data_IF_772962928510
#
_entry.id   IF_772962928510
#
_cell.length_a   1.000
_cell.length_b   1.000
_cell.length_c   1.000
_cell.angle_alpha   90.00
_cell.angle_beta   90.00
_cell.angle_gamma   90.00
#
_symmetry.space_group_name_H-M   'P 1'
#
loop_
_entity.id
_entity.type
_entity.pdbx_description
1 polymer ?
#
# COMPACT_ATOMS: atom_id res chain seq x y z
N UNK A 1 -5.01 -36.77 15.85
CA UNK A 1 -4.00 -36.15 16.98
C UNK A 1 -4.28 -35.08 17.05
N UNK A 2 -4.29 -34.39 18.64
CA UNK A 2 -4.75 -33.03 19.05
C UNK A 2 -3.37 -32.13 18.86
N UNK A 3 -3.85 -30.84 18.57
CA UNK A 3 -2.78 -29.68 18.35
C UNK A 3 -3.00 -28.54 19.52
N UNK A 4 -2.64 -27.72 20.10
CA UNK A 4 -2.51 -26.93 20.96
C UNK A 4 -1.42 -26.01 20.77
N UNK A 5 -1.90 -25.13 19.91
CA UNK A 5 -1.14 -23.46 19.86
C UNK A 5 -1.28 -22.68 21.47
N UNK A 6 0.11 -22.27 21.74
CA UNK A 6 0.63 -21.00 22.66
C UNK A 6 1.05 -19.85 22.00
N UNK A 7 -0.12 -18.61 22.81
CA UNK A 7 0.48 -17.31 21.92
C UNK A 7 2.03 -16.83 22.22
N UNK A 8 2.62 -16.23 21.39
CA UNK A 8 3.82 -16.21 21.49
C UNK A 8 4.44 -14.67 20.85
N UNK A 9 5.44 -14.70 20.78
CA UNK A 9 5.99 -13.35 20.10
C UNK A 9 6.01 -13.79 18.89
N UNK A 10 6.04 -12.12 17.78
CA UNK A 10 5.90 -12.69 16.42
C UNK A 10 6.31 -10.95 15.89
N UNK A 11 7.55 -11.14 15.55
CA UNK A 11 8.32 -9.46 14.90
C UNK A 11 7.53 -8.94 13.50
N UNK A 12 6.71 -9.83 13.27
CA UNK A 12 5.58 -9.06 12.02
C UNK A 12 4.49 -7.96 12.93
N UNK A 13 3.68 -8.66 14.04
CA UNK A 13 2.89 -8.09 14.40
C UNK A 13 3.53 -7.42 15.56
N UNK A 14 4.58 -7.11 15.98
CA UNK A 14 5.72 -6.27 17.10
C UNK A 14 5.60 -5.14 15.68
N UNK A 15 6.42 -5.37 14.67
CA UNK A 15 6.67 -4.00 13.73
C UNK A 15 5.10 -3.49 13.43
N UNK A 16 4.18 -4.36 13.00
CA UNK A 16 2.66 -3.57 12.55
C UNK A 16 2.32 -2.80 13.59
N UNK A 17 2.08 -3.05 15.10
CA UNK A 17 1.86 -2.30 15.77
C UNK A 17 2.21 -1.28 15.89
N UNK A 18 3.47 -1.02 15.65
CA UNK A 18 4.00 0.14 16.08
C UNK A 18 4.25 1.25 14.71
N UNK A 19 3.94 0.58 13.58
CA UNK A 19 4.53 1.43 12.07
C UNK A 19 3.36 2.31 11.71
N UNK A 20 2.12 2.84 12.71
CA UNK A 20 1.56 3.67 12.68
C UNK A 20 0.69 3.73 10.54
N UNK A 21 0.50 2.54 10.55
CA UNK A 21 0.34 1.63 9.16
C UNK A 21 -1.38 1.56 9.01
N UNK A 22 -2.16 1.26 8.61
CA UNK A 22 -3.11 0.40 8.23
C UNK A 22 -3.46 -0.93 8.66
N UNK A 23 -3.89 -1.44 10.05
CA UNK A 23 -3.48 -2.48 10.26
C UNK A 23 -5.19 -3.61 10.26
N UNK A 24 -6.32 -3.24 10.12
CA UNK A 24 -7.69 -3.59 9.62
C UNK A 24 -7.07 -4.62 8.71
N UNK A 25 -6.42 -4.74 7.91
CA UNK A 25 -6.66 -5.92 6.62
C UNK A 25 -4.80 -5.55 6.30
N UNK A 26 -4.13 -6.73 6.69
CA UNK A 26 -2.79 -6.82 6.32
C UNK A 26 -2.49 -8.06 5.41
N UNK A 27 -1.09 -7.93 4.59
CA UNK A 27 -0.72 -9.17 3.91
C UNK A 27 0.58 -9.46 4.43
N UNK A 28 0.64 -10.87 5.34
CA UNK A 28 2.07 -11.44 5.92
C UNK A 28 3.10 -12.01 4.50
N UNK A 29 4.06 -11.42 3.85
CA UNK A 29 4.26 -11.75 2.68
C UNK A 29 6.33 -12.97 3.09
N UNK A 30 6.41 -12.72 4.20
CA UNK A 30 8.03 -13.43 4.34
C UNK A 30 8.67 -12.76 3.92
N UNK A 31 9.73 -13.42 3.30
CA UNK A 31 10.95 -13.19 2.26
C UNK A 31 10.76 -12.80 1.41
N UNK A 32 10.96 -11.85 0.43
CA UNK A 32 10.98 -11.75 -0.82
C UNK A 32 12.59 -12.80 -1.43
N UNK A 33 11.89 -13.20 -2.87
CA UNK A 33 12.84 -13.88 -2.90
C UNK A 33 14.49 -13.17 -3.34
N UNK A 34 15.46 -14.07 -3.30
CA UNK A 34 16.91 -13.39 -2.88
C UNK A 34 17.45 -12.69 -4.31
N UNK A 35 16.69 -13.84 -5.70
CA UNK A 35 17.69 -13.05 -6.73
C UNK A 35 16.33 -11.87 -7.17
N UNK A 36 17.01 -10.76 -7.80
CA UNK A 36 16.64 -9.44 -8.17
C UNK A 36 15.26 -10.04 -9.20
N UNK A 37 15.26 -11.06 -10.15
CA UNK A 37 14.45 -11.22 -11.31
C UNK A 37 13.05 -11.68 -10.33
N UNK A 38 13.36 -12.81 -9.27
CA UNK A 38 12.30 -13.07 -8.86
C UNK A 38 11.29 -11.99 -7.96
N UNK A 39 12.60 -11.16 -7.12
CA UNK A 39 12.72 -10.17 -6.02
C UNK A 39 10.92 -9.34 -7.04
N UNK A 40 11.41 -8.39 -8.22
CA UNK A 40 10.86 -7.64 -9.01
C UNK A 40 9.74 -8.26 -9.47
N UNK A 41 9.68 -9.40 -9.85
CA UNK A 41 8.27 -10.14 -10.36
C UNK A 41 7.28 -10.61 -8.91
N UNK A 42 7.70 -10.87 -7.87
CA UNK A 42 6.82 -11.01 -6.63
C UNK A 42 6.27 -9.36 -6.37
N UNK A 43 7.26 -8.35 -6.55
CA UNK A 43 6.93 -6.93 -6.14
C UNK A 43 6.07 -6.50 -7.14
N UNK A 44 5.66 -6.83 -8.39
CA UNK A 44 4.83 -6.56 -9.11
C UNK A 44 3.36 -7.23 -9.12
N UNK A 45 3.60 -8.45 -8.62
CA UNK A 45 2.29 -9.19 -8.53
C UNK A 45 1.52 -8.36 -7.10
N UNK A 46 2.41 -7.75 -6.41
CA UNK A 46 2.09 -6.78 -5.36
C UNK A 46 1.96 -5.28 -5.63
N UNK A 47 1.84 -4.85 -6.43
CA UNK A 47 2.13 -3.44 -6.95
C UNK A 47 0.42 -2.78 -6.32
N UNK A 48 -0.34 -3.35 -6.84
CA UNK A 48 -2.16 -2.85 -6.65
C UNK A 48 -2.64 -3.20 -5.19
N UNK A 49 -1.75 -4.02 -4.40
CA UNK A 49 -2.42 -4.40 -3.43
C UNK A 49 -2.77 -3.64 -2.17
N UNK A 50 -3.98 -3.55 -2.12
CA UNK A 50 -4.31 -2.11 -1.44
C UNK A 50 -4.06 -2.78 0.31
N UNK A 51 -3.55 -3.52 0.75
CA UNK A 51 -3.57 -3.86 1.86
C UNK A 51 -2.20 -3.46 2.85
N UNK A 52 -1.90 -3.18 4.15
CA UNK A 52 -0.46 -3.22 4.12
C UNK A 52 0.38 -4.73 4.01
N UNK A 53 1.19 -4.49 3.39
CA UNK A 53 2.44 -5.82 3.69
C UNK A 53 3.37 -5.62 4.64
N UNK A 54 3.88 -7.31 4.48
CA UNK A 54 4.96 -6.98 5.39
C UNK A 54 5.66 -7.88 4.93
N UNK A 55 7.04 -7.74 5.12
CA UNK A 55 8.19 -8.39 4.76
C UNK A 55 9.08 -8.78 6.19
N UNK A 56 9.89 -10.09 5.98
CA UNK A 56 11.12 -9.96 6.37
C UNK A 56 12.34 -9.57 5.45
N UNK A 57 13.34 -9.00 6.09
CA UNK A 57 14.74 -8.69 5.23
C UNK A 57 16.09 -8.84 6.32
N UNK A 58 16.66 -9.61 5.34
CA UNK A 58 18.17 -9.57 5.38
C UNK A 58 19.43 -8.61 5.74
N UNK A 59 19.95 -8.00 6.52
CA UNK A 59 20.86 -6.67 6.17
C UNK A 59 21.92 -6.96 5.17
N UNK A 60 22.15 -7.73 4.76
CA UNK A 60 22.97 -8.16 3.27
C UNK A 60 21.87 -7.82 2.03
N UNK A 61 20.52 -8.12 1.91
CA UNK A 61 19.57 -7.31 1.11
C UNK A 61 18.63 -6.31 0.86
N UNK A 62 18.66 -6.29 1.74
CA UNK A 62 18.31 -4.96 2.34
C UNK A 62 18.23 -3.33 1.39
N UNK A 63 19.53 -2.79 0.62
CA UNK A 63 19.63 -2.00 -0.08
C UNK A 63 19.07 -2.21 -1.82
N UNK A 64 19.50 -3.79 -2.01
CA UNK A 64 18.83 -4.17 -3.17
C UNK A 64 17.27 -4.45 -3.24
N UNK A 65 16.40 -4.36 -1.82
CA UNK A 65 14.94 -4.93 -1.47
C UNK A 65 14.59 -3.59 -1.88
N UNK A 66 14.94 -2.64 -1.11
CA UNK A 66 14.78 -1.12 -1.27
C UNK A 66 14.57 -0.59 -2.97
N UNK A 67 16.02 -0.67 -3.48
CA UNK A 67 15.89 -0.25 -4.55
C UNK A 67 14.95 -0.80 -5.35
N UNK A 68 14.52 -2.41 -5.62
CA UNK A 68 13.62 -2.92 -6.58
C UNK A 68 11.86 -2.44 -6.20
N UNK A 69 11.73 -2.59 -4.77
CA UNK A 69 10.41 -1.67 -4.51
C UNK A 69 10.43 -0.38 -4.74
N UNK A 70 11.27 0.67 -4.42
CA UNK A 70 11.49 1.76 -5.43
C UNK A 70 11.37 1.84 -7.09
N UNK A 71 11.32 0.92 -7.59
CA UNK A 71 11.27 0.65 -8.97
C UNK A 71 10.09 0.39 -9.32
N UNK A 72 9.91 -0.64 -8.43
CA UNK A 72 8.53 -1.73 -8.60
C UNK A 72 6.84 -0.82 -8.23
N UNK A 73 7.52 -0.57 -6.87
CA UNK A 73 6.17 0.05 -6.13
C UNK A 73 5.71 1.91 -6.71
N UNK A 74 7.11 2.27 -6.80
CA UNK A 74 7.38 3.64 -6.90
C UNK A 74 7.90 4.15 -5.53
N UNK A 75 8.55 5.62 -5.42
CA UNK A 75 9.58 5.91 -4.35
C UNK A 75 8.98 6.45 -3.73
N UNK A 76 7.56 7.35 -3.64
CA UNK A 76 6.55 7.27 -2.93
C UNK A 76 5.91 7.21 -2.06
N UNK A 77 6.14 4.89 -2.28
CA UNK A 77 5.38 4.54 -1.44
C UNK A 77 5.73 4.81 -0.05
N UNK A 78 5.24 4.76 0.88
CA UNK A 78 5.38 4.90 2.31
C UNK A 78 6.12 3.56 3.04
N UNK A 79 6.74 3.73 3.59
CA UNK A 79 7.91 2.44 4.41
C UNK A 79 8.26 2.43 5.82
N UNK A 80 8.03 1.57 6.65
CA UNK A 80 8.46 1.34 7.77
C UNK A 80 9.47 0.33 7.69
N UNK A 81 10.84 0.40 8.41
CA UNK A 81 11.81 -0.16 8.80
C UNK A 81 11.61 -0.40 9.80
N UNK A 82 11.20 -1.46 10.80
CA UNK A 82 11.66 -2.08 12.32
C UNK A 82 12.76 -2.43 11.92
N UNK A 83 13.62 -2.38 13.08
CA UNK A 83 15.02 -3.01 12.93
C UNK A 83 15.71 -3.38 14.84
N UNK A 84 16.11 -4.60 14.68
CA UNK A 84 16.29 -5.11 15.61
C UNK A 84 15.28 -4.89 16.89
N UNK A 85 13.80 -5.41 16.57
CA UNK A 85 12.64 -5.47 17.35
C UNK A 85 13.15 -5.81 18.66
N UNK A 86 13.31 -5.58 20.23
CA UNK A 86 13.38 -5.85 21.51
C UNK A 86 14.48 -5.79 21.89
N UNK A 87 15.67 -5.19 20.80
CA UNK A 87 17.24 -5.38 21.45
C UNK A 87 17.33 -3.61 21.89
N UNK A 88 18.77 -3.83 22.35
CA UNK A 88 19.37 -2.46 22.53
C UNK A 88 18.98 -1.54 21.44
N UNK A 89 19.49 -1.97 20.30
CA UNK A 89 19.53 -1.03 18.86
C UNK A 89 18.06 -0.91 18.35
N UNK A 90 17.09 -1.23 18.87
CA UNK A 90 15.81 -0.96 18.18
C UNK A 90 15.62 -0.04 17.66
N UNK A 91 15.08 -0.27 16.42
CA UNK A 91 14.82 1.62 15.90
C UNK A 91 13.81 1.19 14.90
N UNK A 92 12.79 2.34 14.99
CA UNK A 92 11.71 1.89 13.64
C UNK A 92 11.48 3.55 13.03
N UNK A 93 11.87 3.22 11.85
CA UNK A 93 11.91 4.93 11.14
C UNK A 93 10.51 4.24 9.92
N UNK A 94 9.72 5.61 9.89
CA UNK A 94 8.88 5.16 8.39
C UNK A 94 9.09 6.48 7.48
N UNK A 95 9.53 6.42 6.29
CA UNK A 95 9.63 7.69 5.21
C UNK A 95 8.83 7.06 3.67
N UNK A 96 8.52 7.55 2.52
CA UNK A 96 8.82 7.36 1.59
C UNK A 96 9.96 6.26 0.81
N UNK A 97 9.42 4.98 0.38
CA UNK A 97 10.73 3.94 0.16
C UNK A 97 11.91 5.03 -0.49
N UNK A 98 11.99 5.86 -1.50
CA UNK A 98 12.83 6.61 -2.33
C UNK A 98 14.05 7.61 -1.21
N UNK A 99 13.27 8.21 0.13
CA UNK A 99 14.27 8.87 1.10
C UNK A 99 14.25 7.53 1.59
N UNK A 100 13.80 6.56 2.26
CA UNK A 100 14.34 5.48 3.33
C UNK A 100 15.51 4.43 2.74
N UNK A 101 15.80 4.80 1.48
CA UNK A 101 16.59 4.01 0.87
C UNK A 101 17.66 4.80 1.16
N UNK A 102 17.65 6.29 0.54
CA UNK A 102 18.82 7.64 1.17
C UNK A 102 19.17 7.08 2.56
N UNK A 103 18.30 7.23 3.20
CA UNK A 103 18.56 7.35 4.87
C UNK A 103 19.77 6.40 5.11
N UNK A 104 18.79 4.94 4.46
CA UNK A 104 19.78 3.34 5.16
C UNK A 104 21.10 3.58 4.83
N UNK A 105 21.46 4.32 3.44
CA UNK A 105 22.76 4.25 2.53
C UNK A 105 23.66 5.49 3.21
N UNK A 106 22.97 6.41 4.06
CA UNK A 106 24.20 7.16 4.64
C UNK A 106 24.71 7.10 5.88
N UNK A 107 24.44 5.56 6.89
CA UNK A 107 24.90 4.99 7.99
C UNK A 107 24.74 3.44 7.47
N UNK A 108 25.64 2.27 7.64
CA UNK A 108 25.26 1.38 7.65
C UNK A 108 24.98 0.66 8.97
N UNK A 109 24.69 0.94 10.33
CA UNK A 109 24.10 0.81 11.25
C UNK A 109 23.10 0.58 11.20
N UNK A 110 21.98 1.48 10.49
CA UNK A 110 20.63 1.33 10.26
C UNK A 110 20.60 0.44 9.37
N UNK A 111 21.29 -0.53 8.74
CA UNK A 111 20.84 -1.70 8.00
C UNK A 111 21.35 -3.16 8.72
N UNK A 112 22.16 -3.35 10.25
CA UNK A 112 22.62 -3.74 10.80
C UNK A 112 21.38 -4.40 11.96
N UNK A 113 21.62 -6.55 11.67
CA UNK A 113 20.38 -7.03 12.35
C UNK A 113 19.30 -7.39 11.52
N UNK A 114 18.37 -7.91 12.52
CA UNK A 114 17.23 -8.72 11.71
C UNK A 114 16.27 -7.15 11.59
N UNK A 115 15.20 -7.22 10.59
CA UNK A 115 14.30 -6.25 10.01
C UNK A 115 12.73 -6.72 9.39
N UNK A 116 11.79 -6.07 9.77
CA UNK A 116 10.48 -5.96 9.12
C UNK A 116 10.65 -4.67 8.56
N UNK A 117 10.13 -4.97 7.31
CA UNK A 117 9.36 -4.66 6.11
C UNK A 117 7.46 -4.52 6.42
N UNK A 118 6.87 -2.72 6.91
CA UNK A 118 6.01 -2.80 6.97
C UNK A 118 5.83 -1.51 5.57
N UNK A 119 5.14 -1.97 4.47
CA UNK A 119 4.77 -1.09 3.20
C UNK A 119 3.77 -0.71 3.11
N UNK A 120 2.94 0.07 2.99
CA UNK A 120 1.75 0.92 2.47
C UNK A 120 1.20 0.10 1.98
N UNK A 121 -0.16 -0.04 2.24
CA UNK A 121 -1.07 -0.64 0.84
C UNK A 121 -1.16 0.88 -0.56
N UNK A 122 -1.06 -0.23 -1.86
CA UNK A 122 -1.57 0.43 -2.76
C UNK A 122 -3.13 1.52 -2.54
N UNK A 123 -2.33 3.18 -2.51
CA UNK A 123 -3.70 3.79 -2.68
C UNK A 123 -4.12 3.99 -4.33
N UNK A 124 -5.40 3.75 -4.52
CA UNK A 124 -5.85 4.24 -5.99
C UNK A 124 -6.03 5.32 -5.62
N UNK A 125 -5.48 5.75 -6.69
CA UNK A 125 -6.24 7.80 -6.92
C UNK A 125 -7.24 7.94 -6.67
N UNK A 126 -7.93 6.97 -6.77
CA UNK A 126 -9.62 6.87 -7.28
C UNK A 126 -10.63 6.73 -5.93
N UNK A 127 -10.02 7.69 -5.14
CA UNK A 127 -11.33 7.63 -4.09
C UNK A 127 -11.88 8.88 -4.32
N UNK A 128 -11.71 9.10 -5.30
CA UNK A 128 -12.46 10.66 -6.34
C UNK A 128 -12.36 10.05 -7.83
N UNK A 129 -12.19 9.26 -8.61
CA UNK A 129 -12.20 8.59 -9.66
C UNK A 129 -13.49 7.57 -9.77
N UNK A 130 -14.41 7.93 -10.40
CA UNK A 130 -16.13 7.20 -10.49
C UNK A 130 -15.78 6.15 -11.46
N UNK A 131 -16.17 4.70 -10.88
CA UNK A 131 -16.14 3.23 -11.23
C UNK A 131 -16.58 4.01 -12.90
N UNK A 132 -16.10 2.65 -14.37
CA UNK A 132 -16.70 3.00 -15.62
C UNK A 132 -18.27 2.50 -15.22
N UNK A 133 -18.39 2.20 -14.89
CA UNK A 133 -20.14 1.56 -15.04
C UNK A 133 -20.82 2.57 -14.53
N UNK A 134 -20.42 3.56 -13.27
CA UNK A 134 -21.36 4.54 -12.53
C UNK A 134 -21.19 5.59 -13.82
N UNK A 135 -20.22 6.21 -14.39
CA UNK A 135 -20.02 6.59 -15.60
C UNK A 135 -20.86 6.38 -16.63
N UNK A 136 -21.17 4.92 -17.23
CA UNK A 136 -22.24 4.85 -17.99
C UNK A 136 -23.48 4.86 -17.97
N UNK A 137 -23.82 4.38 -16.56
CA UNK A 137 -25.20 5.13 -16.30
C UNK A 137 -25.51 6.46 -16.41
N UNK A 138 -24.62 7.39 -15.48
CA UNK A 138 -24.76 8.46 -15.84
C UNK A 138 -24.90 8.86 -17.13
N UNK A 139 -23.61 8.55 -18.06
CA UNK A 139 -24.18 9.12 -19.29
C UNK A 139 -25.55 9.12 -20.07
N UNK A 140 -26.28 7.43 -19.57
CA UNK A 140 -27.42 6.78 -20.34
C UNK A 140 -28.60 8.09 -19.57
N UNK A 141 -28.70 7.90 -18.15
CA UNK A 141 -29.40 8.68 -17.40
C UNK A 141 -29.24 10.38 -17.49
N UNK A 142 -28.43 10.46 -18.36
CA UNK A 142 -28.36 12.14 -18.16
C UNK A 142 -28.83 12.40 -19.93
N UNK A 143 -29.31 11.77 -20.83
CA UNK A 143 -30.13 11.34 -21.71
C UNK A 143 -31.87 11.97 -21.31
N UNK A 144 -32.18 11.71 -20.69
CA UNK A 144 -33.54 11.56 -19.93
C UNK A 144 -33.78 12.50 -19.04
N UNK A 145 -32.99 12.97 -18.28
CA UNK A 145 -33.13 13.41 -16.57
C UNK A 145 -32.14 14.23 -16.66
N UNK A 146 -32.58 15.84 -16.29
CA UNK A 146 -31.62 16.76 -15.41
C UNK A 146 -30.04 16.36 -14.78
N UNK A 147 -29.34 16.90 -15.16
CA UNK A 147 -27.91 16.35 -14.45
C UNK A 147 -28.11 16.22 -12.85
N UNK A 148 -28.19 16.90 -12.34
CA UNK A 148 -28.86 17.09 -11.14
C UNK A 148 -29.25 15.47 -10.86
N UNK A 149 -30.32 15.12 -11.09
CA UNK A 149 -31.26 14.12 -10.98
C UNK A 149 -30.57 12.77 -11.12
N UNK A 150 -30.17 12.87 -13.12
CA UNK A 150 -29.21 11.46 -13.16
C UNK A 150 -27.93 11.09 -12.15
N UNK A 151 -27.39 12.41 -11.86
CA UNK A 151 -25.71 12.45 -10.98
C UNK A 151 -26.53 11.74 -9.32
N UNK A 152 -27.35 12.33 -9.01
CA UNK A 152 -28.36 11.38 -7.50
C UNK A 152 -28.49 9.84 -7.54
N UNK A 153 -29.16 9.27 -8.98
CA UNK A 153 -29.86 8.29 -8.93
C UNK A 153 -28.52 7.29 -9.55
N UNK A 154 -27.72 7.65 -10.33
CA UNK A 154 -26.28 7.36 -10.18
C UNK A 154 -25.69 7.10 -9.22
N UNK A 155 -25.51 7.93 -8.11
CA UNK A 155 -25.02 7.80 -6.68
C UNK A 155 -25.24 7.02 -5.82
N UNK A 156 -26.39 6.84 -5.95
CA UNK A 156 -27.62 5.97 -5.22
C UNK A 156 -27.36 4.30 -5.93
N UNK A 157 -27.50 3.80 -6.91
CA UNK A 157 -27.10 2.94 -7.75
C UNK A 157 -25.98 2.31 -7.43
N UNK A 158 -24.98 2.88 -7.36
CA UNK A 158 -22.92 2.43 -7.55
C UNK A 158 -22.49 2.83 -6.05
N UNK A 159 -23.41 3.79 -5.42
CA UNK A 159 -22.84 3.75 -3.99
C UNK A 159 -21.51 4.72 -3.92
N UNK A 160 -21.12 5.39 -4.90
CA UNK A 160 -20.60 6.61 -4.87
C UNK A 160 -21.06 8.17 -4.85
N UNK A 161 -19.72 8.83 -4.52
CA UNK A 161 -20.42 10.69 -4.07
C UNK A 161 -20.85 11.31 -5.09
N UNK A 162 -22.19 11.48 -5.16
CA UNK A 162 -23.08 12.23 -5.86
C UNK A 162 -22.37 13.71 -6.14
N UNK A 163 -21.55 14.05 -5.55
CA UNK A 163 -20.75 15.28 -5.96
C UNK A 163 -19.76 15.38 -6.97
N UNK A 164 -19.13 13.79 -6.87
CA UNK A 164 -17.87 13.76 -7.54
C UNK A 164 -18.70 13.36 -9.20
N UNK A 165 -19.72 12.52 -9.71
CA UNK A 165 -20.27 12.31 -10.58
C UNK A 165 -20.92 14.09 -10.94
N UNK A 166 -21.76 14.60 -9.98
CA UNK A 166 -21.60 15.94 -10.56
C UNK A 166 -20.74 16.83 -11.19
N UNK A 167 -19.37 17.37 -10.47
CA UNK A 167 -18.14 17.52 -10.58
C UNK A 167 -17.85 17.08 -12.39
N UNK A 168 -17.39 15.82 -12.42
CA UNK A 168 -17.03 14.90 -13.66
C UNK A 168 -17.76 15.35 -14.94
N UNK A 169 -19.18 15.23 -15.02
CA UNK A 169 -19.93 16.04 -16.12
C UNK A 169 -19.93 17.03 -16.05
N UNK A 170 -20.27 17.72 -15.34
CA UNK A 170 -19.83 19.60 -15.75
C UNK A 170 -18.61 19.95 -16.23
N UNK A 171 -17.55 19.32 -15.89
CA UNK A 171 -16.20 18.96 -16.86
C UNK A 171 -16.11 18.61 -18.11
N UNK A 172 -17.09 17.60 -18.15
CA UNK A 172 -17.38 16.82 -19.78
C UNK A 172 -18.17 17.79 -20.69
N UNK A 173 -19.25 18.98 -19.81
CA UNK A 173 -19.84 19.53 -21.08
C UNK A 173 -18.93 21.04 -21.37
N UNK A 174 -18.05 21.28 -20.71
CA UNK A 174 -16.90 22.18 -20.80
C UNK A 174 -16.01 21.99 -21.83
N UNK A 175 -15.54 21.17 -21.84
CA UNK A 175 -14.96 20.31 -22.68
C UNK A 175 -14.98 20.22 -24.46
#
# INVERSE_FOLDING_TARGET
IRVVPLPGACAAIAALSAAGLPSDRFCYEGFLPAKTKGRCDALRALVQEPRTLIFYESTHRLIDSLQDMVSELGAERYVVLARELTKTWESIYGAPVGELLAWVKEDENRRKGEMVLIVEGYKTDDEDALPADALRTLALLQKELPLKRAAALTAEIHSVKKNALYKYALEQQEA
#
